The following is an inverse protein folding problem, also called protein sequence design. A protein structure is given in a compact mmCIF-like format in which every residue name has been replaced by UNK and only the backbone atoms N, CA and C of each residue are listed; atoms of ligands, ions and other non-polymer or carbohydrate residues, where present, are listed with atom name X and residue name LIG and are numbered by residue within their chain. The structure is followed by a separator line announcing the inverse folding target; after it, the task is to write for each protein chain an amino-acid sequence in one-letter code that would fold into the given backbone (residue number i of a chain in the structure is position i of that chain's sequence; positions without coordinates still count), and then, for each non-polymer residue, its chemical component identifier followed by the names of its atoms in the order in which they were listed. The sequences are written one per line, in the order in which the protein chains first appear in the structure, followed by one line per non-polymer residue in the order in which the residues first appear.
data_IF_963287988401
#
_entry.id   IF_963287988401
#
_cell.length_a   1.000
_cell.length_b   1.000
_cell.length_c   1.000
_cell.angle_alpha   90.00
_cell.angle_beta   90.00
_cell.angle_gamma   90.00
#
_symmetry.space_group_name_H-M   'P 1'
#
loop_
_entity.id
_entity.type
_entity.pdbx_description
1 polymer ?
#
# COMPACT_ATOMS: atom_id res chain seq x y z
N UNK A 1 9.11 -26.49 15.68
CA UNK A 1 8.29 -25.64 14.95
C UNK A 1 8.55 -24.14 15.42
N UNK A 2 8.04 -22.88 14.40
CA UNK A 2 8.65 -21.50 14.22
C UNK A 2 8.25 -21.16 15.01
N UNK A 3 8.63 -19.74 16.20
CA UNK A 3 8.11 -19.00 16.70
C UNK A 3 7.75 -17.77 15.39
N UNK A 4 6.86 -17.09 15.35
CA UNK A 4 6.43 -16.07 14.69
C UNK A 4 6.13 -14.72 16.20
N UNK A 5 6.98 -13.38 15.44
CA UNK A 5 6.28 -12.26 16.35
C UNK A 5 6.14 -11.10 15.11
N UNK A 6 4.95 -10.52 15.48
CA UNK A 6 4.14 -9.61 14.69
C UNK A 6 4.25 -8.17 15.20
N UNK A 7 4.91 -7.12 14.52
CA UNK A 7 4.63 -6.04 14.87
C UNK A 7 3.59 -5.22 13.96
N UNK A 8 2.85 -4.27 14.13
CA UNK A 8 1.69 -4.05 13.37
C UNK A 8 2.02 -2.56 13.35
N UNK A 9 1.57 -1.88 12.18
CA UNK A 9 1.79 -0.38 11.70
C UNK A 9 1.16 0.27 11.10
N UNK A 10 0.59 1.35 11.94
CA UNK A 10 -0.62 2.07 11.33
C UNK A 10 -0.55 3.03 10.03
N UNK A 11 0.62 3.52 9.57
CA UNK A 11 1.10 3.85 8.53
C UNK A 11 2.31 3.96 8.03
N UNK A 12 2.52 4.00 6.96
CA UNK A 12 4.43 4.02 6.15
C UNK A 12 4.90 4.59 6.91
N UNK A 13 4.42 5.95 7.24
CA UNK A 13 5.74 6.57 7.97
C UNK A 13 6.21 5.94 9.45
N UNK A 14 5.51 5.50 9.56
CA UNK A 14 5.61 4.40 10.98
C UNK A 14 6.28 3.21 10.82
N UNK A 15 6.27 2.34 9.21
CA UNK A 15 6.61 1.31 8.92
C UNK A 15 8.07 1.59 8.80
N UNK A 16 8.39 2.88 7.63
CA UNK A 16 9.75 3.53 7.35
C UNK A 16 10.56 4.05 8.54
N UNK A 17 10.58 4.21 9.82
CA UNK A 17 10.98 4.51 10.64
C UNK A 17 11.53 3.71 11.88
N UNK A 18 10.70 2.14 11.86
CA UNK A 18 10.53 0.72 12.20
C UNK A 18 11.81 0.09 11.16
N UNK A 19 11.70 0.32 10.28
CA UNK A 19 13.29 -0.58 9.04
C UNK A 19 14.25 0.35 9.28
N UNK A 20 14.26 1.63 9.29
CA UNK A 20 15.63 2.59 9.55
C UNK A 20 16.23 2.43 10.67
N UNK A 21 15.25 2.08 12.23
CA UNK A 21 16.03 2.11 13.06
C UNK A 21 16.67 0.61 13.29
N UNK A 22 18.20 1.47 13.44
CA UNK A 22 19.29 0.21 13.52
C UNK A 22 19.39 0.00 15.04
N UNK A 23 18.90 0.26 15.85
CA UNK A 23 18.32 -0.40 17.26
C UNK A 23 17.72 -0.70 17.56
N UNK A 24 16.35 -1.23 16.54
CA UNK A 24 15.46 -1.86 16.64
C UNK A 24 15.60 -3.06 16.41
N UNK A 25 13.98 -3.67 16.60
CA UNK A 25 13.85 -5.67 16.20
C UNK A 25 14.63 -5.64 14.52
N UNK A 26 14.84 -6.60 13.61
CA UNK A 26 15.05 -7.08 12.57
C UNK A 26 14.18 -7.53 12.38
N UNK A 27 13.58 -7.55 10.86
CA UNK A 27 12.35 -7.61 10.44
C UNK A 27 12.88 -8.93 9.15
N UNK A 28 12.24 -10.17 9.12
CA UNK A 28 12.21 -11.26 8.03
C UNK A 28 11.27 -11.12 7.00
N UNK A 29 10.21 -10.38 7.57
CA UNK A 29 9.31 -10.33 6.05
C UNK A 29 8.45 -9.00 6.42
N UNK A 30 8.43 -7.89 5.67
CA UNK A 30 7.57 -6.61 5.45
C UNK A 30 6.51 -6.91 4.56
N UNK A 31 5.34 -6.31 5.03
CA UNK A 31 3.98 -6.09 3.65
C UNK A 31 4.13 -4.55 4.04
N UNK A 32 4.10 -4.57 2.66
CA UNK A 32 3.89 -2.82 2.40
C UNK A 32 3.48 -2.79 0.89
N UNK A 33 2.91 -1.07 0.62
CA UNK A 33 2.43 -1.04 -0.83
C UNK A 33 3.25 -1.12 -1.43
N UNK A 34 2.81 -1.09 -3.02
CA UNK A 34 3.86 -0.60 -3.91
C UNK A 34 4.48 0.14 -3.74
N UNK A 35 4.72 1.31 -3.16
CA UNK A 35 5.54 2.81 -3.25
C UNK A 35 6.67 2.51 -2.81
N UNK A 36 6.01 2.02 -1.38
CA UNK A 36 7.66 1.61 -0.22
C UNK A 36 8.01 0.32 -0.95
N UNK A 37 7.59 -0.57 -1.34
CA UNK A 37 8.74 -1.55 -1.70
C UNK A 37 9.55 -0.56 -2.81
N UNK A 38 9.07 -0.13 -3.62
CA UNK A 38 9.95 0.47 -4.94
C UNK A 38 11.08 1.14 -4.42
N UNK A 39 10.88 2.16 -3.14
CA UNK A 39 11.81 2.90 -2.64
C UNK A 39 12.82 2.08 -1.74
N UNK A 40 12.20 0.72 -1.07
CA UNK A 40 13.11 -0.03 -0.45
C UNK A 40 14.02 -0.83 -1.47
N UNK A 41 13.83 -1.24 -2.30
CA UNK A 41 14.28 -1.97 -3.79
C UNK A 41 15.82 -0.51 -3.51
N UNK A 42 15.03 0.68 -3.73
CA UNK A 42 16.26 1.56 -4.85
C UNK A 42 17.34 1.65 -3.42
N UNK A 43 16.46 1.77 -1.89
CA UNK A 43 17.70 1.86 -0.85
C UNK A 43 18.55 0.66 -0.46
N UNK A 44 18.29 -0.58 -1.37
CA UNK A 44 19.04 -1.64 -1.34
C UNK A 44 18.33 -2.14 0.38
N UNK A 45 17.36 -2.13 1.06
CA UNK A 45 16.68 -2.64 2.14
C UNK A 45 16.03 -3.82 1.81
N UNK A 46 15.92 -4.57 0.31
CA UNK A 46 15.36 -5.63 0.37
C UNK A 46 15.83 -6.66 -0.26
N UNK A 47 15.54 -7.90 -0.52
CA UNK A 47 16.51 -9.35 -0.98
C UNK A 47 15.65 -9.68 -2.25
N UNK A 48 16.07 -9.90 -3.50
CA UNK A 48 15.75 -10.82 -4.47
C UNK A 48 15.02 -11.82 -3.93
N UNK A 49 13.48 -12.00 -4.43
CA UNK A 49 13.63 -13.45 -3.68
C UNK A 49 13.37 -14.69 -4.80
N UNK A 50 13.49 -15.20 -4.50
CA UNK A 50 13.64 -16.82 -4.89
C UNK A 50 12.46 -17.17 -5.10
N UNK A 51 11.78 -17.31 -6.41
CA UNK A 51 10.78 -17.70 -6.70
C UNK A 51 10.53 -19.43 -6.80
N UNK A 52 11.23 -19.56 -6.78
CA UNK A 52 11.26 -21.17 -7.12
C UNK A 52 11.33 -22.00 -5.21
N UNK A 53 11.57 -21.29 -4.54
CA UNK A 53 10.83 -21.49 -2.62
C UNK A 53 10.01 -20.90 -2.71
N UNK A 54 9.36 -20.48 -3.34
CA UNK A 54 7.97 -20.08 -3.13
C UNK A 54 6.83 -20.58 -4.25
N UNK A 55 6.50 -21.91 -4.00
CA UNK A 55 5.87 -22.50 -5.13
C UNK A 55 4.20 -21.83 -5.41
N UNK A 56 3.61 -21.58 -4.13
CA UNK A 56 2.18 -21.09 -4.04
C UNK A 56 1.94 -19.90 -4.88
N UNK A 57 3.09 -19.18 -5.17
CA UNK A 57 2.84 -17.74 -6.10
C UNK A 57 1.80 -18.25 -7.08
N UNK A 58 2.16 -19.32 -7.96
CA UNK A 58 1.13 -19.96 -9.07
C UNK A 58 -0.66 -19.84 -8.56
N UNK A 59 -1.01 -19.88 -7.61
CA UNK A 59 -2.25 -20.01 -6.69
C UNK A 59 -2.53 -18.61 -7.07
N UNK A 60 -2.15 -17.45 -7.00
CA UNK A 60 -2.37 -16.21 -6.99
C UNK A 60 -3.41 -16.33 -8.50
N UNK A 61 -4.05 -15.05 -8.66
CA UNK A 61 -5.54 -14.55 -9.45
C UNK A 61 -4.41 -14.36 -10.84
N UNK A 62 -4.51 -14.49 -11.99
CA UNK A 62 -4.18 -14.38 -13.28
C UNK A 62 -3.15 -13.26 -13.45
N UNK A 63 -3.81 -11.79 -12.83
CA UNK A 63 -3.22 -10.28 -12.70
C UNK A 63 -2.30 -10.11 -12.06
N UNK A 64 -1.84 -11.39 -11.03
CA UNK A 64 -1.03 -11.04 -9.87
C UNK A 64 0.42 -12.11 -9.95
N UNK A 65 0.36 -12.73 -11.23
CA UNK A 65 0.95 -14.20 -11.31
C UNK A 65 2.76 -13.20 -12.88
N UNK A 66 2.18 -12.17 -13.27
CA UNK A 66 2.76 -11.25 -13.81
C UNK A 66 3.73 -10.48 -13.10
N UNK A 67 4.37 -10.89 -12.22
CA UNK A 67 5.10 -9.96 -10.99
C UNK A 67 6.04 -9.12 -11.31
N UNK A 68 6.52 -8.90 -12.57
CA UNK A 68 7.50 -7.82 -13.46
C UNK A 68 6.59 -6.88 -14.14
N UNK A 69 4.58 -7.31 -14.42
CA UNK A 69 4.24 -6.22 -15.29
C UNK A 69 3.66 -5.19 -13.52
N UNK A 70 3.89 -5.59 -12.48
CA UNK A 70 3.41 -4.78 -11.18
C UNK A 70 4.83 -3.94 -11.18
N UNK A 71 3.94 -2.70 -11.01
CA UNK A 71 4.97 -1.34 -10.91
C UNK A 71 5.62 -1.57 -9.54
N UNK A 72 6.86 -0.95 -9.16
CA UNK A 72 7.00 -0.86 -7.99
C UNK A 72 7.76 -2.47 -7.36
N UNK A 73 7.28 -3.96 -7.44
CA UNK A 73 7.73 -4.68 -6.61
C UNK A 73 9.01 -5.65 -7.65
N UNK A 74 9.49 -5.23 -8.99
CA UNK A 74 10.54 -5.51 -9.51
C UNK A 74 11.59 -4.94 -9.77
N UNK A 75 12.66 -4.81 -10.08
CA UNK A 75 13.86 -4.15 -10.65
C UNK A 75 14.95 -4.48 -11.12
N UNK A 76 15.05 -4.24 -12.40
CA UNK A 76 16.09 -5.19 -13.39
C UNK A 76 15.95 -6.88 -13.41
N UNK A 77 15.15 -6.99 -13.49
CA UNK A 77 14.67 -8.21 -14.01
C UNK A 77 14.39 -9.49 -12.71
N UNK A 78 14.64 -9.14 -11.30
CA UNK A 78 14.77 -9.32 -10.19
C UNK A 78 13.48 -8.86 -9.89
N UNK A 79 12.57 -10.17 -8.76
CA UNK A 79 11.54 -9.64 -8.12
C UNK A 79 11.74 -9.54 -6.80
N UNK A 80 11.12 -8.51 -5.85
CA UNK A 80 11.24 -8.73 -4.42
C UNK A 80 10.21 -8.25 -3.85
N UNK A 81 8.98 -8.39 -3.92
CA UNK A 81 7.43 -8.67 -3.28
C UNK A 81 6.50 -9.68 -4.00
N UNK A 82 5.83 -10.17 -3.77
CA UNK A 82 4.64 -11.18 -4.01
C UNK A 82 3.26 -10.31 -3.36
N UNK A 83 2.42 -10.47 -4.27
CA UNK A 83 1.50 -9.91 -3.97
C UNK A 83 0.39 -10.24 -2.51
N UNK A 84 0.02 -9.96 -1.83
CA UNK A 84 -0.44 -10.53 -0.43
C UNK A 84 -2.03 -10.08 -0.59
N UNK A 85 -2.15 -8.98 -0.77
CA UNK A 85 -3.34 -8.11 -0.80
C UNK A 85 -3.80 -7.02 -1.33
N UNK A 86 -4.93 -6.86 -2.43
CA UNK A 86 -4.85 -5.29 -3.35
C UNK A 86 -6.35 -5.09 -2.61
N UNK A 87 -6.37 -3.51 -2.72
CA UNK A 87 -7.57 -2.79 -2.44
C UNK A 87 -7.72 -1.56 -3.69
N UNK A 88 -8.84 -1.22 -3.92
CA UNK A 88 -8.92 0.19 -4.67
C UNK A 88 -9.09 1.23 -3.19
N UNK A 89 -8.83 2.50 -3.78
CA UNK A 89 -9.24 3.33 -2.92
C UNK A 89 -10.42 3.82 -3.57
N UNK A 90 -11.41 3.99 -2.64
CA UNK A 90 -12.73 4.90 -3.57
C UNK A 90 -13.47 5.45 -2.62
N UNK A 91 -14.53 5.84 -2.98
CA UNK A 91 -15.76 6.91 -2.03
C UNK A 91 -16.62 6.27 -1.33
N UNK A 92 -16.70 6.51 0.11
CA UNK A 92 -17.44 5.50 1.19
C UNK A 92 -18.56 6.96 1.58
N UNK A 93 -19.79 6.45 1.43
CA UNK A 93 -20.58 7.79 1.60
C UNK A 93 -22.10 6.68 1.98
N UNK A 94 -22.78 8.01 3.10
CA UNK A 94 -23.73 7.53 3.73
C UNK A 94 -25.54 7.67 2.99
N UNK A 95 -25.30 6.56 2.41
CA UNK A 95 -26.84 6.43 1.49
C UNK A 95 -28.64 7.30 2.05
N UNK A 96 -28.43 7.64 3.36
CA UNK A 96 -29.48 8.68 3.78
C UNK A 96 -28.95 9.87 3.20
N UNK A 97 -28.07 10.25 3.26
CA UNK A 97 -27.25 11.75 2.92
C UNK A 97 -27.21 11.83 0.89
N UNK A 98 -26.89 10.81 0.70
CA UNK A 98 -27.17 10.91 -0.57
C UNK A 98 -28.21 9.75 -1.76
N UNK A 99 -29.17 10.82 -1.92
CA UNK A 99 -30.15 10.12 -2.74
C UNK A 99 -29.51 9.38 -4.01
N UNK A 100 -28.68 10.07 -4.35
CA UNK A 100 -27.79 9.46 -5.90
C UNK A 100 -26.43 9.40 -5.64
N UNK A 101 -25.90 8.04 -5.89
CA UNK A 101 -24.72 8.12 -5.31
C UNK A 101 -23.23 8.70 -6.30
N UNK A 102 -22.59 9.67 -5.53
CA UNK A 102 -21.65 10.34 -6.17
C UNK A 102 -20.92 9.59 -6.74
N UNK A 103 -20.33 10.22 -8.28
CA UNK A 103 -19.60 9.10 -9.18
C UNK A 103 -18.31 9.88 -9.12
N UNK A 104 -17.70 11.31 -8.68
CA UNK A 104 -16.81 11.60 -8.66
C UNK A 104 -15.94 12.29 -7.55
N UNK A 105 -14.67 11.94 -7.12
CA UNK A 105 -14.18 12.28 -6.08
C UNK A 105 -14.21 13.90 -5.49
N UNK A 106 -14.66 14.73 -6.66
CA UNK A 106 -14.96 16.53 -6.49
C UNK A 106 -15.83 16.56 -5.42
N UNK A 107 -16.79 15.35 -5.03
CA UNK A 107 -17.90 15.87 -3.92
C UNK A 107 -17.10 15.74 -3.04
N UNK A 108 -15.97 15.64 -2.84
CA UNK A 108 -15.31 15.93 -1.25
C UNK A 108 -15.30 17.03 -1.07
N UNK A 109 -15.09 18.27 -1.86
CA UNK A 109 -15.00 19.28 -1.69
C UNK A 109 -16.28 20.30 -1.73
N UNK A 110 -17.07 19.75 -2.06
CA UNK A 110 -18.48 20.31 -2.11
C UNK A 110 -18.90 21.28 -0.64
N UNK A 111 -18.81 22.54 -0.72
CA UNK A 111 -19.12 22.77 0.29
C UNK A 111 -20.34 22.57 1.39
N UNK A 112 -21.50 21.99 0.80
CA UNK A 112 -22.80 21.36 1.46
C UNK A 112 -21.91 20.01 2.28
N UNK A 113 -20.82 19.68 2.37
CA UNK A 113 -20.01 18.71 2.75
C UNK A 113 -19.52 19.08 3.95
N UNK A 114 -18.72 20.41 4.20
CA UNK A 114 -17.95 20.96 4.98
C UNK A 114 -18.42 20.68 6.15
N UNK A 115 -17.38 20.27 7.10
CA UNK A 115 -16.95 19.40 8.28
C UNK A 115 -17.83 17.79 8.49
N UNK A 116 -18.02 17.72 7.25
CA UNK A 116 -18.54 15.81 7.09
C UNK A 116 -17.64 15.12 6.22
N UNK A 117 -16.76 15.18 5.71
CA UNK A 117 -15.57 14.49 5.17
C UNK A 117 -14.93 13.92 5.86
N UNK A 118 -14.53 12.63 6.05
CA UNK A 118 -13.39 12.22 6.83
C UNK A 118 -12.19 11.37 5.16
N UNK A 119 -11.11 11.73 5.94
CA UNK A 119 -9.69 11.75 4.78
C UNK A 119 -9.24 10.62 5.84
N UNK A 120 -8.17 9.68 4.28
CA UNK A 120 -7.42 9.16 5.60
C UNK A 120 -5.90 10.06 6.09
N UNK A 121 -5.68 9.78 7.05
CA UNK A 121 -4.19 9.96 7.88
C UNK A 121 -2.99 9.44 7.31
N UNK A 122 -2.72 10.14 6.09
CA UNK A 122 -1.31 9.95 5.52
C UNK A 122 -1.01 10.58 4.70
N UNK A 123 -0.05 11.09 4.37
CA UNK A 123 1.07 11.97 3.73
C UNK A 123 0.71 12.08 2.06
N UNK A 124 0.75 11.15 1.56
CA UNK A 124 0.89 10.69 0.10
C UNK A 124 -0.93 11.29 -0.17
N UNK A 125 -1.17 10.29 0.43
CA UNK A 125 -2.94 10.36 0.53
C UNK A 125 -3.81 11.50 0.44
N UNK A 126 -3.05 12.47 1.47
CA UNK A 126 -3.80 14.09 1.75
C UNK A 126 -3.21 15.10 0.82
N UNK A 127 -2.09 14.84 0.26
CA UNK A 127 -1.54 15.65 -0.96
C UNK A 127 -2.28 15.32 -2.52
N UNK A 128 -2.64 14.14 -2.31
CA UNK A 128 -3.19 13.63 -3.96
C UNK A 128 -4.77 13.93 -3.61
N UNK A 129 -5.31 14.12 -2.48
CA UNK A 129 -6.75 14.41 -2.49
C UNK A 129 -6.47 16.00 -2.27
N UNK A 130 -5.85 16.65 -1.71
CA UNK A 130 -5.64 18.34 -1.95
C UNK A 130 -5.85 18.40 -2.75
N UNK A 131 -5.06 18.39 -3.51
CA UNK A 131 -4.23 18.58 -5.44
C UNK A 131 -4.94 18.61 -6.67
N UNK A 132 -6.36 17.61 -6.04
CA UNK A 132 -7.16 17.55 -6.88
C UNK A 132 -7.99 18.82 -7.03
N UNK A 133 -7.86 19.90 -6.05
CA UNK A 133 -8.54 21.14 -6.00
C UNK A 133 -7.86 22.59 -6.08
N UNK A 134 -6.53 22.13 -6.32
CA UNK A 134 -5.40 23.56 -6.55
C UNK A 134 -5.38 23.67 -7.84
#
# INVERSE_FOLDING_TARGET
GVRVEVTTVGSDDILRSKLTDLKGPVYDVVAANTVEISQFVAQQQLVPLSLGDIPNVTRQLPRFRQLDAIAGIAHQGRVYAVPYTYSEMGLIYDRKAFGTPPESLEVLWDPRWRGRVLAFDGSSHGFSLASMHL
#
